data_IF_305478923093
#
_entry.id   IF_305478923093
#
_cell.length_a   1.000
_cell.length_b   1.000
_cell.length_c   1.000
_cell.angle_alpha   90.00
_cell.angle_beta   90.00
_cell.angle_gamma   90.00
#
_symmetry.space_group_name_H-M   'P 1'
#
loop_
_entity.id
_entity.type
_entity.pdbx_description
1 polymer ?
#
# COMPACT_ATOMS: atom_id res chain seq x y z
N UNK A 1 -41.08 -5.72 -44.69
CA UNK A 1 -40.82 -4.88 -43.06
C UNK A 1 -41.56 -6.25 -42.38
N UNK A 2 -40.59 -6.95 -41.72
CA UNK A 2 -40.36 -8.61 -41.42
C UNK A 2 -40.78 -8.29 -39.89
N UNK A 3 -41.66 -9.18 -38.70
CA UNK A 3 -42.30 -8.62 -37.72
C UNK A 3 -41.18 -9.00 -36.85
N UNK A 4 -40.09 -8.73 -35.73
CA UNK A 4 -39.00 -9.04 -35.04
C UNK A 4 -39.87 -8.82 -33.40
N UNK A 5 -41.30 -8.50 -33.30
CA UNK A 5 -41.57 -8.46 -32.39
C UNK A 5 -42.08 -9.38 -30.72
N UNK A 6 -42.59 -10.77 -31.65
CA UNK A 6 -42.51 -11.49 -30.56
C UNK A 6 -41.67 -12.85 -30.23
N UNK A 7 -39.88 -12.64 -30.50
CA UNK A 7 -39.11 -13.19 -29.72
C UNK A 7 -38.35 -12.61 -28.77
N UNK A 8 -38.77 -11.30 -28.38
CA UNK A 8 -38.09 -10.40 -26.96
C UNK A 8 -39.06 -10.87 -25.64
N UNK A 9 -39.86 -11.86 -25.89
CA UNK A 9 -40.34 -12.20 -24.75
C UNK A 9 -40.11 -13.51 -24.06
N UNK A 10 -39.50 -14.24 -25.13
CA UNK A 10 -39.63 -15.74 -24.35
C UNK A 10 -37.88 -15.97 -23.94
N UNK A 11 -37.16 -14.57 -24.32
CA UNK A 11 -35.39 -14.91 -24.14
C UNK A 11 -35.57 -14.29 -22.10
N UNK A 12 -35.72 -13.99 -21.80
CA UNK A 12 -36.01 -13.61 -20.20
C UNK A 12 -36.47 -14.61 -19.51
N UNK A 13 -37.61 -15.54 -20.07
CA UNK A 13 -38.11 -16.76 -19.27
C UNK A 13 -37.52 -17.31 -18.99
N UNK A 14 -36.48 -18.19 -20.29
CA UNK A 14 -35.81 -19.32 -20.17
C UNK A 14 -34.40 -18.96 -19.36
N UNK A 15 -33.83 -17.54 -19.22
CA UNK A 15 -33.02 -17.24 -18.45
C UNK A 15 -33.11 -17.73 -16.84
N UNK A 16 -34.34 -17.27 -16.24
CA UNK A 16 -35.59 -17.40 -14.37
C UNK A 16 -35.32 -19.35 -14.55
N UNK A 17 -35.17 -19.94 -15.42
CA UNK A 17 -35.29 -21.14 -15.42
C UNK A 17 -33.56 -22.44 -15.12
N UNK A 18 -33.45 -21.06 -15.45
CA UNK A 18 -31.55 -22.16 -15.56
C UNK A 18 -30.83 -21.81 -13.89
N UNK A 19 -31.61 -20.93 -13.25
CA UNK A 19 -30.82 -20.26 -11.72
C UNK A 19 -31.29 -21.70 -10.75
N UNK A 20 -30.86 -22.72 -11.10
CA UNK A 20 -30.67 -23.78 -9.94
C UNK A 20 -30.37 -23.06 -8.74
N UNK A 21 -30.74 -23.29 -7.13
CA UNK A 21 -30.71 -22.72 -6.05
C UNK A 21 -29.73 -23.12 -5.69
N UNK A 22 -28.26 -21.97 -5.87
CA UNK A 22 -27.09 -22.22 -5.58
C UNK A 22 -27.06 -22.21 -3.74
N UNK A 23 -27.00 -23.19 -3.13
CA UNK A 23 -27.06 -23.76 -1.27
C UNK A 23 -25.78 -23.38 -1.02
N UNK A 24 -24.83 -22.53 -1.53
CA UNK A 24 -23.62 -22.65 -1.09
C UNK A 24 -23.06 -21.45 -0.49
N UNK A 25 -24.00 -20.92 -0.05
CA UNK A 25 -24.10 -19.50 0.68
C UNK A 25 -23.84 -19.41 2.16
N UNK A 26 -24.34 -20.25 2.54
CA UNK A 26 -24.50 -20.40 4.17
C UNK A 26 -24.20 -21.66 4.92
N UNK A 27 -23.22 -22.86 4.23
CA UNK A 27 -22.57 -23.99 4.81
C UNK A 27 -21.99 -23.40 6.39
N UNK A 28 -21.09 -22.88 6.30
CA UNK A 28 -20.70 -22.18 7.87
C UNK A 28 -21.58 -22.00 9.16
N UNK A 29 -23.10 -21.52 8.72
CA UNK A 29 -23.78 -21.41 9.96
C UNK A 29 -24.08 -22.79 10.32
N UNK A 30 -24.19 -24.05 10.34
CA UNK A 30 -23.91 -25.28 10.45
C UNK A 30 -22.93 -25.98 11.08
N UNK A 31 -21.78 -25.65 10.82
CA UNK A 31 -20.89 -25.99 11.60
C UNK A 31 -20.83 -26.21 13.01
N UNK A 32 -20.93 -26.91 13.87
CA UNK A 32 -21.30 -27.48 14.95
C UNK A 32 -19.57 -28.00 15.17
N UNK A 33 -18.80 -27.11 15.80
CA UNK A 33 -17.71 -27.53 15.86
C UNK A 33 -17.41 -28.62 17.10
N UNK A 34 -17.18 -29.60 16.87
CA UNK A 34 -16.82 -30.70 17.55
C UNK A 34 -15.59 -30.34 18.31
N UNK A 35 -15.64 -30.02 19.85
CA UNK A 35 -14.53 -30.00 20.37
C UNK A 35 -13.02 -30.93 19.93
N UNK A 36 -12.05 -30.55 19.48
CA UNK A 36 -10.64 -31.72 19.88
C UNK A 36 -10.25 -31.71 21.10
N UNK A 37 -9.57 -33.09 21.96
CA UNK A 37 -9.25 -32.90 22.92
C UNK A 37 -8.62 -32.37 23.37
N UNK A 38 -8.57 -31.80 24.41
CA UNK A 38 -7.30 -30.86 24.83
C UNK A 38 -5.69 -31.57 25.21
N UNK A 39 -4.88 -30.83 24.25
CA UNK A 39 -3.84 -31.27 24.44
C UNK A 39 -3.06 -31.51 26.25
N UNK A 40 -1.80 -33.19 26.32
CA UNK A 40 -1.72 -32.89 27.26
C UNK A 40 -1.15 -31.77 28.06
N UNK A 41 -1.28 -31.24 29.85
CA UNK A 41 -1.25 -30.18 30.37
C UNK A 41 -0.02 -30.99 30.92
N UNK A 42 1.58 -30.52 30.66
CA UNK A 42 2.93 -30.34 31.07
C UNK A 42 2.80 -29.51 32.09
N UNK A 43 3.48 -29.23 33.55
CA UNK A 43 3.51 -27.80 34.45
C UNK A 43 4.37 -27.40 34.03
N UNK A 44 4.02 -26.14 33.79
CA UNK A 44 4.98 -24.95 33.95
C UNK A 44 6.26 -25.13 34.75
N UNK A 45 7.25 -24.85 33.98
CA UNK A 45 8.76 -24.91 35.08
C UNK A 45 8.72 -24.01 36.30
N UNK A 46 9.67 -24.06 37.29
CA UNK A 46 9.40 -23.64 38.74
C UNK A 46 10.26 -22.43 38.32
N UNK A 47 9.64 -20.95 38.53
CA UNK A 47 10.05 -20.08 38.49
C UNK A 47 11.30 -19.61 39.00
N UNK A 48 11.70 -19.82 40.47
CA UNK A 48 12.67 -20.13 41.68
C UNK A 48 13.89 -20.70 40.31
N UNK A 49 14.21 -21.40 39.26
CA UNK A 49 15.15 -22.18 38.58
C UNK A 49 15.65 -21.52 37.60
N UNK A 50 15.00 -20.36 37.06
CA UNK A 50 15.49 -19.53 35.98
C UNK A 50 16.75 -18.63 36.31
N UNK A 51 17.62 -19.23 35.87
CA UNK A 51 18.90 -18.34 35.73
C UNK A 51 18.72 -16.90 35.05
N UNK A 52 19.60 -15.96 35.48
CA UNK A 52 19.62 -14.49 34.54
C UNK A 52 19.50 -14.87 33.28
N UNK A 53 18.61 -14.83 32.30
CA UNK A 53 18.83 -14.78 31.07
C UNK A 53 19.03 -13.36 30.26
N UNK A 54 20.37 -13.46 29.75
CA UNK A 54 20.69 -11.78 29.33
C UNK A 54 19.69 -11.48 28.27
N UNK A 55 19.15 -10.47 27.63
CA UNK A 55 18.86 -9.91 27.24
C UNK A 55 19.43 -9.89 25.72
N UNK A 56 18.93 -10.37 24.92
CA UNK A 56 19.87 -10.78 23.24
C UNK A 56 19.23 -10.29 22.72
N UNK A 57 19.28 -8.86 22.29
CA UNK A 57 18.78 -7.71 21.35
C UNK A 57 19.23 -8.88 19.95
N UNK A 58 18.90 -8.87 19.59
CA UNK A 58 18.95 -9.35 17.76
C UNK A 58 18.85 -8.67 17.19
N UNK A 59 19.89 -8.25 16.65
CA UNK A 59 20.26 -6.76 15.84
C UNK A 59 18.98 -7.37 14.06
N UNK A 60 18.26 -6.32 14.26
CA UNK A 60 17.25 -6.81 13.58
C UNK A 60 15.86 -8.03 13.80
N UNK A 61 14.94 -7.27 14.30
CA UNK A 61 14.01 -8.13 14.66
C UNK A 61 13.37 -8.68 13.21
N UNK A 62 13.88 -9.93 13.13
CA UNK A 62 13.12 -10.84 12.07
C UNK A 62 11.65 -10.29 11.44
N UNK A 63 10.82 -9.67 12.78
CA UNK A 63 9.58 -9.41 12.39
C UNK A 63 9.53 -7.55 11.74
N UNK A 64 10.38 -7.07 11.85
CA UNK A 64 10.79 -5.78 11.13
C UNK A 64 11.14 -5.59 10.01
N UNK A 65 12.06 -7.02 9.96
CA UNK A 65 12.43 -7.45 8.13
C UNK A 65 11.24 -8.19 7.70
N UNK A 66 10.29 -9.03 8.39
CA UNK A 66 9.50 -9.03 7.31
C UNK A 66 8.32 -8.31 7.25
N UNK A 67 8.06 -7.29 8.00
CA UNK A 67 7.30 -5.75 8.24
C UNK A 67 8.00 -5.09 6.85
N UNK A 68 9.45 -5.29 6.63
CA UNK A 68 10.28 -4.27 5.43
C UNK A 68 10.23 -5.31 4.35
N UNK A 69 10.10 -6.37 4.21
CA UNK A 69 9.53 -7.31 3.02
C UNK A 69 8.26 -7.49 2.50
N UNK A 70 7.38 -6.92 3.31
CA UNK A 70 5.77 -7.12 3.07
C UNK A 70 5.94 -5.71 1.54
N UNK A 71 6.72 -4.90 1.69
CA UNK A 71 7.04 -3.74 0.60
C UNK A 71 8.12 -4.01 -0.44
N UNK A 72 8.41 -4.34 -0.97
CA UNK A 72 9.58 -4.41 -2.07
C UNK A 72 8.59 -3.68 -3.31
N UNK A 73 8.45 -2.15 -2.99
CA UNK A 73 8.42 -1.22 -3.71
C UNK A 73 8.94 -1.29 -5.65
N UNK A 74 8.84 -1.28 -6.43
CA UNK A 74 9.53 -0.93 -7.79
C UNK A 74 10.56 -0.16 -7.24
N UNK A 75 11.81 -0.17 -8.48
CA UNK A 75 12.46 0.78 -8.74
C UNK A 75 12.09 2.07 -8.42
N UNK A 76 10.83 2.03 -9.38
CA UNK A 76 9.98 3.42 -9.97
C UNK A 76 9.05 3.86 -8.40
N UNK A 77 8.77 2.83 -8.11
CA UNK A 77 7.75 3.18 -7.13
C UNK A 77 8.49 4.30 -5.96
N UNK A 78 9.56 3.32 -5.50
CA UNK A 78 10.64 4.46 -4.61
C UNK A 78 11.50 5.32 -4.70
N UNK A 79 11.11 5.61 -5.97
CA UNK A 79 11.85 7.13 -6.91
C UNK A 79 10.51 7.71 -6.70
N UNK A 80 9.51 7.62 -6.86
CA UNK A 80 8.19 8.19 -7.10
C UNK A 80 8.31 8.91 -5.37
N UNK A 81 7.99 8.08 -4.67
CA UNK A 81 8.00 8.07 -2.88
C UNK A 81 8.82 8.94 -2.30
N UNK A 82 10.50 9.12 -2.74
CA UNK A 82 11.58 9.75 -2.48
C UNK A 82 11.36 10.96 -2.97
N UNK A 83 10.88 11.52 -3.96
CA UNK A 83 10.88 12.60 -4.44
C UNK A 83 9.51 13.68 -3.83
N UNK A 84 8.41 12.40 -3.74
CA UNK A 84 7.10 13.32 -3.25
C UNK A 84 7.61 13.60 -2.06
N UNK A 85 8.02 12.45 -1.43
CA UNK A 85 8.35 12.64 0.76
C UNK A 85 9.39 14.40 0.19
N UNK A 86 9.97 14.91 -0.36
CA UNK A 86 10.91 15.83 -0.02
C UNK A 86 9.71 17.17 -0.43
N UNK A 87 8.57 16.98 -0.89
CA UNK A 87 8.16 18.29 -1.35
C UNK A 87 7.50 18.85 -0.12
N UNK A 88 7.79 20.44 0.40
CA UNK A 88 7.80 20.94 1.28
C UNK A 88 6.15 21.41 1.63
N UNK A 89 5.19 21.32 0.29
CA UNK A 89 3.91 21.88 0.20
C UNK A 89 3.07 20.51 -0.09
N UNK A 90 1.74 20.58 -0.04
CA UNK A 90 0.82 19.88 -0.65
C UNK A 90 0.96 20.00 -1.85
N UNK A 91 0.66 18.45 -2.41
CA UNK A 91 0.30 18.63 -4.33
C UNK A 91 -0.60 19.66 -4.60
N UNK A 92 -1.57 20.02 -3.68
CA UNK A 92 -2.91 21.28 -4.39
C UNK A 92 -2.13 22.65 -4.03
N UNK A 93 -0.88 23.02 -3.33
CA UNK A 93 -0.82 24.26 -3.38
C UNK A 93 0.80 24.37 -4.29
N UNK A 94 1.12 23.25 -5.03
CA UNK A 94 2.28 23.61 -6.14
C UNK A 94 1.95 24.63 -6.95
N UNK A 95 2.67 25.64 -7.06
CA UNK A 95 2.72 26.51 -8.32
C UNK A 95 3.24 25.69 -9.42
N UNK A 96 2.98 26.24 -10.74
CA UNK A 96 2.55 25.24 -11.79
C UNK A 96 4.05 25.36 -12.33
N UNK A 97 5.15 26.61 -12.13
CA UNK A 97 6.48 25.68 -12.09
C UNK A 97 7.26 25.15 -11.29
N UNK A 98 6.46 24.62 -9.82
CA UNK A 98 7.24 23.61 -8.74
C UNK A 98 6.69 22.36 -9.50
N UNK A 99 5.62 22.19 -9.73
CA UNK A 99 4.79 21.03 -10.81
C UNK A 99 5.04 20.47 -12.15
N UNK A 100 6.31 21.68 -12.57
CA UNK A 100 6.55 21.29 -13.73
C UNK A 100 8.38 20.95 -13.55
N UNK A 101 8.97 21.20 -12.49
CA UNK A 101 10.02 20.56 -12.01
C UNK A 101 10.21 19.33 -11.34
N UNK A 102 8.78 19.29 -10.46
CA UNK A 102 8.23 17.86 -9.83
C UNK A 102 8.08 16.90 -11.52
N UNK A 103 7.78 17.75 -12.43
CA UNK A 103 7.56 16.54 -13.50
C UNK A 103 8.99 16.22 -14.13
N UNK A 104 9.55 17.03 -13.71
CA UNK A 104 11.70 16.59 -14.34
C UNK A 104 11.77 15.86 -13.10
N UNK A 105 11.69 15.96 -11.98
CA UNK A 105 12.04 14.49 -11.11
C UNK A 105 11.65 13.65 -11.44
N UNK A 106 10.12 13.11 -11.31
CA UNK A 106 9.36 12.30 -11.83
C UNK A 106 9.78 11.71 -13.29
N UNK A 107 10.35 12.37 -14.59
CA UNK A 107 10.78 12.19 -15.84
C UNK A 107 12.26 11.09 -14.93
N UNK A 108 13.00 12.35 -14.06
CA UNK A 108 14.17 11.52 -14.21
C UNK A 108 13.74 10.11 -12.77
N UNK A 109 13.15 9.81 -12.55
CA UNK A 109 13.06 8.59 -11.96
C UNK A 109 12.89 7.63 -12.87
N UNK A 110 11.97 7.49 -14.02
CA UNK A 110 11.42 6.93 -15.27
C UNK A 110 12.99 6.73 -16.10
N UNK A 111 13.72 7.48 -16.38
CA UNK A 111 14.87 7.89 -17.01
C UNK A 111 15.64 6.76 -16.08
N UNK A 112 16.35 7.03 -14.41
CA UNK A 112 16.93 6.39 -14.36
C UNK A 112 16.60 5.07 -13.74
N UNK A 113 15.34 4.14 -13.92
CA UNK A 113 15.49 2.80 -13.86
C UNK A 113 15.70 2.38 -15.29
N UNK A 114 15.42 2.70 -15.79
CA UNK A 114 16.12 1.94 -17.62
C UNK A 114 17.13 2.86 -18.47
N UNK A 115 17.74 3.31 -17.40
CA UNK A 115 19.48 3.42 -17.53
C UNK A 115 19.79 4.26 -18.59
N UNK A 116 19.19 5.56 -18.85
CA UNK A 116 18.82 6.81 -19.52
C UNK A 116 19.53 7.86 -18.78
N UNK A 117 19.89 9.09 -19.75
CA UNK A 117 20.20 10.45 -19.21
C UNK A 117 19.32 11.01 -18.19
N UNK A 118 19.44 11.44 -16.57
CA UNK A 118 18.73 12.57 -15.85
C UNK A 118 19.04 13.69 -16.00
N UNK A 119 18.25 14.92 -15.69
CA UNK A 119 18.49 15.79 -15.65
C UNK A 119 18.64 16.84 -14.31
N UNK A 120 19.66 17.42 -14.01
CA UNK A 120 20.04 18.25 -12.90
C UNK A 120 18.46 19.37 -12.88
N UNK A 121 17.77 19.00 -11.99
CA UNK A 121 16.50 20.24 -11.19
C UNK A 121 16.62 20.43 -9.84
N UNK A 122 17.11 21.40 -9.50
CA UNK A 122 16.86 22.15 -8.03
C UNK A 122 16.02 22.72 -8.14
N UNK A 123 15.39 23.15 -6.95
CA UNK A 123 14.62 24.15 -6.38
C UNK A 123 14.88 25.45 -6.47
N UNK A 124 16.08 25.91 -6.54
CA UNK A 124 16.56 27.05 -7.18
C UNK A 124 17.14 27.44 -8.57
N UNK A 125 16.98 26.64 -9.31
CA UNK A 125 17.01 26.42 -10.69
C UNK A 125 15.70 26.76 -11.57
N UNK A 126 15.10 27.48 -12.89
CA UNK A 126 14.40 27.69 -13.17
C UNK A 126 13.88 26.49 -14.18
N UNK A 127 12.86 26.55 -14.30
CA UNK A 127 12.41 25.29 -15.23
C UNK A 127 12.71 24.94 -17.02
N UNK A 128 13.31 26.89 -16.85
CA UNK A 128 14.11 26.56 -18.42
C UNK A 128 15.18 25.97 -18.46
N UNK A 129 16.07 26.41 -17.34
CA UNK A 129 17.75 25.72 -17.01
C UNK A 129 17.48 24.17 -16.96
N UNK A 130 16.20 23.37 -15.88
CA UNK A 130 16.29 22.11 -15.96
C UNK A 130 15.69 21.41 -17.40
N UNK A 131 15.33 22.17 -18.41
CA UNK A 131 14.78 21.15 -19.69
C UNK A 131 15.93 21.87 -21.00
N UNK A 132 16.86 22.88 -20.43
CA UNK A 132 17.72 23.46 -21.47
C UNK A 132 18.58 22.20 -22.48
N UNK A 133 18.72 20.96 -21.84
CA UNK A 133 19.90 19.85 -22.70
C UNK A 133 19.14 18.98 -22.94
N UNK A 134 17.46 19.27 -22.93
CA UNK A 134 16.09 18.23 -23.51
C UNK A 134 16.48 18.40 -24.88
N UNK A 135 16.53 17.24 -26.24
CA UNK A 135 16.37 17.44 -27.34
C UNK A 135 14.97 17.12 -27.76
N UNK A 136 14.14 17.77 -28.77
CA UNK A 136 12.66 17.57 -28.87
C UNK A 136 12.14 16.53 -28.49
N UNK A 137 12.61 15.17 -28.68
CA UNK A 137 12.34 13.73 -28.44
C UNK A 137 11.84 13.75 -26.76
N UNK A 138 13.02 13.89 -26.08
CA UNK A 138 13.28 13.96 -24.64
C UNK A 138 12.08 15.70 -23.83
N UNK A 139 11.78 16.34 -24.83
CA UNK A 139 11.45 17.30 -24.36
C UNK A 139 9.71 17.26 -24.29
N UNK A 140 9.35 16.26 -25.31
CA UNK A 140 8.33 15.72 -25.39
C UNK A 140 7.77 14.74 -24.25
N UNK A 141 8.71 13.77 -24.22
CA UNK A 141 8.52 12.57 -23.07
C UNK A 141 8.04 13.47 -21.65
N UNK A 142 9.38 14.43 -21.34
CA UNK A 142 8.68 15.10 -20.20
C UNK A 142 8.05 15.72 -19.91
N UNK A 143 7.22 16.53 -21.05
CA UNK A 143 5.87 17.16 -20.99
C UNK A 143 4.61 16.05 -20.85
N UNK A 144 4.48 15.16 -21.51
CA UNK A 144 3.87 13.59 -20.65
C UNK A 144 3.97 13.58 -19.37
N UNK A 145 4.83 13.38 -18.99
CA UNK A 145 5.76 13.19 -17.11
C UNK A 145 5.38 14.29 -16.64
N UNK A 146 5.07 15.60 -17.22
CA UNK A 146 5.23 16.58 -16.25
C UNK A 146 3.16 16.73 -16.29
N UNK A 147 2.69 17.00 -17.17
CA UNK A 147 1.02 16.86 -17.51
C UNK A 147 0.18 15.53 -16.23
N UNK A 148 1.29 14.47 -15.93
CA UNK A 148 0.94 13.40 -14.96
C UNK A 148 1.53 13.81 -13.96
N UNK A 149 1.85 14.69 -13.20
CA UNK A 149 2.61 14.94 -12.07
C UNK A 149 1.90 15.19 -10.70
N UNK A 150 0.48 15.75 -11.52
CA UNK A 150 0.24 15.63 -9.76
C UNK A 150 -0.79 14.71 -9.44
N UNK A 151 -0.85 13.96 -10.95
CA UNK A 151 -1.83 12.98 -10.44
C UNK A 151 -0.78 11.88 -9.88
N UNK A 152 0.20 11.50 -10.28
CA UNK A 152 1.39 10.85 -9.27
C UNK A 152 1.46 11.33 -7.65
N UNK A 153 1.98 12.82 -7.79
CA UNK A 153 2.08 12.97 -6.88
C UNK A 153 0.67 12.97 -5.25
N UNK A 154 -0.75 13.27 -5.80
CA UNK A 154 -1.65 13.00 -5.59
C UNK A 154 -1.77 11.20 -4.90
N UNK A 155 -1.11 10.23 -5.50
CA UNK A 155 -1.66 9.30 -5.63
C UNK A 155 -0.41 8.17 -4.62
N UNK A 156 0.44 8.90 -4.93
CA UNK A 156 1.68 8.52 -3.83
C UNK A 156 1.43 9.31 -1.81
N UNK A 157 0.85 10.12 -2.47
CA UNK A 157 0.42 10.80 -0.98
C UNK A 157 -0.55 10.05 -0.43
N UNK A 158 -1.81 9.54 -1.40
CA UNK A 158 -2.73 8.98 -0.56
C UNK A 158 -1.75 7.69 -0.16
N UNK A 159 -0.89 6.61 -0.65
CA UNK A 159 -0.63 5.61 -0.23
C UNK A 159 0.48 5.81 1.16
N UNK A 160 1.02 7.26 1.19
CA UNK A 160 2.15 6.99 2.19
C UNK A 160 0.89 7.16 3.47
N UNK A 161 -0.01 7.81 3.28
CA UNK A 161 -1.21 8.28 4.34
C UNK A 161 -1.62 7.11 4.87
N UNK A 162 -2.21 6.23 3.58
CA UNK A 162 -2.93 4.92 3.92
C UNK A 162 -1.98 3.95 5.05
N UNK A 163 -0.69 3.93 4.42
CA UNK A 163 0.42 3.15 5.28
C UNK A 163 0.53 3.46 6.84
N UNK A 164 0.91 4.88 7.07
CA UNK A 164 0.89 5.61 8.26
C UNK A 164 -0.17 5.15 8.93
N UNK A 165 -1.43 5.51 8.89
CA UNK A 165 -2.68 5.06 9.50
C UNK A 165 -2.82 3.52 9.50
N UNK A 166 -3.02 2.57 8.60
CA UNK A 166 -2.87 1.28 9.14
C UNK A 166 -1.63 0.94 10.29
N UNK A 167 -0.21 1.71 10.47
CA UNK A 167 0.51 0.94 11.68
C UNK A 167 -0.05 1.94 12.15
N UNK A 168 -0.43 3.04 12.23
CA UNK A 168 -0.87 3.89 13.84
C UNK A 168 -1.91 2.95 14.21
N UNK A 169 -3.32 2.59 13.54
CA UNK A 169 -4.15 1.40 13.87
C UNK A 169 -3.82 0.37 14.21
N UNK A 170 -2.63 -0.56 14.10
CA UNK A 170 -2.19 -1.53 14.33
C UNK A 170 -0.88 -1.66 15.70
N UNK A 171 -0.94 -0.45 15.76
CA UNK A 171 0.10 -0.13 16.87
C UNK A 171 -1.34 0.05 18.18
N UNK A 172 -2.06 1.00 17.86
CA UNK A 172 -3.09 1.16 18.62
C UNK A 172 -3.92 0.12 19.29
N UNK A 173 -4.05 -0.80 18.42
CA UNK A 173 -4.99 -2.19 18.66
C UNK A 173 -4.26 -2.99 19.67
N UNK A 174 -2.94 -3.03 19.46
CA UNK A 174 -1.65 -3.82 20.12
C UNK A 174 -1.68 -3.27 21.11
N UNK A 175 -1.17 -1.80 21.50
CA UNK A 175 -1.30 -1.07 23.01
C UNK A 175 -2.97 -1.96 23.47
N UNK A 176 -3.77 -1.34 23.08
CA UNK A 176 -5.27 -1.45 23.88
C UNK A 176 -5.12 -3.09 24.12
N UNK A 177 -5.06 -3.86 23.60
CA UNK A 177 -5.10 -5.39 23.96
C UNK A 177 -3.82 -5.64 25.45
N UNK A 178 -2.96 -4.84 25.18
CA UNK A 178 -1.67 -5.50 26.50
C UNK A 178 -2.64 -4.76 27.47
N UNK A 179 -2.93 -3.68 27.45
CA UNK A 179 -3.36 -3.09 28.72
C UNK A 179 -4.45 -4.00 29.25
N UNK A 180 -5.36 -4.60 28.51
CA UNK A 180 -6.47 -4.92 29.17
C UNK A 180 -5.60 -6.67 29.68
N UNK A 181 -5.10 -7.23 29.08
CA UNK A 181 -3.95 -8.42 29.27
C UNK A 181 -3.49 -7.98 30.59
N UNK A 182 -2.47 -6.66 31.32
CA UNK A 182 -2.03 -5.90 32.01
C UNK A 182 -3.30 -5.92 33.40
N UNK A 183 -4.60 -5.24 32.93
CA UNK A 183 -5.20 -4.82 34.20
C UNK A 183 -6.28 -6.52 34.53
N UNK A 184 -6.20 -7.40 33.64
CA UNK A 184 -6.70 -8.98 34.08
C UNK A 184 -5.48 -9.39 35.32
N UNK A 185 -4.48 -9.40 34.60
CA UNK A 185 -3.71 -9.82 35.51
C UNK A 185 -3.25 -9.11 37.22
N UNK A 186 -3.58 -8.03 36.63
CA UNK A 186 -4.05 -7.16 38.51
C UNK A 186 -4.76 -7.56 39.58
N UNK A 187 -6.00 -8.54 38.75
CA UNK A 187 -6.86 -9.20 39.52
C UNK A 187 -6.58 -10.12 40.19
N UNK A 188 -5.97 -9.78 41.20
CA UNK A 188 -6.26 -10.92 42.78
C UNK A 188 -7.30 -10.87 43.27
#
# INVERSE_FOLDING_TARGET
>A
MLPLGRWALFLPLLLLWAAAPSFGFFSWFTRTATPAPAPDRTPPPDPGNLGPVPFEMTTADEGFLAEAQRWQLSPLDACHHKVIAQLRSSCTDLTEEELAKLGVSLFNCQASVEGRRTYLCSADMTLAECTAEMDPDTWNAYHIVSNRARAVCYATRQMQFKRRAEHTVNALVSTAVGQLEAMKALKV
#
